data_IF_994684032897
#
_entry.id   IF_994684032897
#
_cell.length_a   1.000
_cell.length_b   1.000
_cell.length_c   1.000
_cell.angle_alpha   90.00
_cell.angle_beta   90.00
_cell.angle_gamma   90.00
#
_symmetry.space_group_name_H-M   'P 1'
#
loop_
_entity.id
_entity.type
_entity.pdbx_description
1 polymer ?
#
# COMPACT_ATOMS: atom_id res chain seq x y z
N UNK A 1 -35.80 -35.89 7.21
CA UNK A 1 -35.30 -34.69 8.04
C UNK A 1 -34.81 -34.10 9.16
N UNK A 2 -33.68 -33.77 9.27
CA UNK A 2 -33.46 -32.58 9.66
C UNK A 2 -33.00 -31.07 8.97
N UNK A 3 -33.76 -29.99 9.16
CA UNK A 3 -33.54 -29.08 8.86
C UNK A 3 -31.79 -28.62 9.14
N UNK A 4 -30.68 -28.05 8.28
CA UNK A 4 -29.58 -27.17 8.30
C UNK A 4 -29.51 -26.37 8.22
N UNK A 5 -30.09 -25.42 9.15
CA UNK A 5 -30.01 -23.98 8.95
C UNK A 5 -28.74 -23.63 9.32
N UNK A 6 -28.68 -22.58 8.46
CA UNK A 6 -27.23 -21.34 8.51
C UNK A 6 -26.28 -21.07 9.18
N UNK A 7 -25.17 -21.31 9.50
CA UNK A 7 -24.28 -20.60 9.78
C UNK A 7 -23.53 -19.50 8.86
N UNK A 8 -24.19 -18.50 9.30
CA UNK A 8 -23.93 -17.21 8.49
C UNK A 8 -22.34 -16.57 9.37
N UNK A 9 -21.82 -16.41 8.21
CA UNK A 9 -20.26 -15.82 8.79
C UNK A 9 -20.52 -14.63 9.36
N UNK A 10 -20.01 -14.47 10.95
CA UNK A 10 -19.87 -13.64 11.85
C UNK A 10 -18.88 -12.81 11.66
N UNK A 11 -19.99 -11.62 10.67
CA UNK A 11 -19.76 -10.12 10.79
C UNK A 11 -19.81 -9.26 12.17
N UNK A 12 -18.91 -9.32 13.06
CA UNK A 12 -18.38 -9.03 14.24
C UNK A 12 -19.47 -7.25 13.74
N UNK A 13 -20.33 -7.09 14.83
CA UNK A 13 -21.24 -5.73 14.30
C UNK A 13 -20.01 -4.39 14.87
N UNK A 14 -19.52 -3.78 14.05
CA UNK A 14 -18.73 -2.86 14.55
C UNK A 14 -19.20 -1.75 14.80
N UNK A 15 -19.32 -1.57 16.26
CA UNK A 15 -20.56 -1.22 17.00
C UNK A 15 -19.47 -0.66 18.33
N UNK A 16 -18.48 -0.60 18.72
CA UNK A 16 -17.69 -0.84 19.93
C UNK A 16 -17.27 0.81 19.78
N UNK A 17 -17.17 1.76 20.74
CA UNK A 17 -16.93 3.33 20.68
C UNK A 17 -15.65 3.34 19.86
N UNK A 18 -14.18 2.13 20.27
CA UNK A 18 -13.34 1.98 19.83
C UNK A 18 -13.39 2.19 18.15
N UNK A 19 -14.19 1.19 18.02
CA UNK A 19 -14.53 1.01 16.27
C UNK A 19 -14.48 2.37 15.61
N UNK A 20 -15.98 3.35 16.12
CA UNK A 20 -16.19 4.47 15.95
C UNK A 20 -14.99 5.56 15.75
N UNK A 21 -14.62 6.00 17.05
CA UNK A 21 -13.28 6.78 16.96
C UNK A 21 -12.11 6.61 15.78
N UNK A 22 -12.10 5.36 15.62
CA UNK A 22 -10.95 4.86 14.46
C UNK A 22 -11.80 5.37 12.67
N UNK A 23 -13.13 4.98 12.29
CA UNK A 23 -13.86 5.06 11.60
C UNK A 23 -13.73 6.94 11.07
N UNK A 24 -13.55 7.59 12.70
CA UNK A 24 -13.76 8.83 11.72
C UNK A 24 -11.75 9.08 11.01
N UNK A 25 -10.98 8.76 11.85
CA UNK A 25 -9.61 8.51 11.29
C UNK A 25 -9.49 7.98 9.69
N UNK A 26 -10.25 7.37 9.20
CA UNK A 26 -10.39 6.68 8.31
C UNK A 26 -11.14 7.50 6.97
N UNK A 27 -11.62 8.82 7.41
CA UNK A 27 -12.83 9.79 6.47
C UNK A 27 -11.64 11.31 6.31
N UNK A 28 -10.82 10.76 6.62
CA UNK A 28 -9.43 12.03 6.16
C UNK A 28 -8.51 11.01 4.47
N UNK A 29 -8.53 11.50 3.08
CA UNK A 29 -7.98 11.13 2.40
C UNK A 29 -7.48 12.64 1.81
N UNK A 30 -6.34 12.37 0.37
CA UNK A 30 -6.17 13.09 0.02
C UNK A 30 -6.79 14.49 -0.49
N UNK A 31 -8.21 14.36 -0.82
CA UNK A 31 -9.14 15.24 -0.77
C UNK A 31 -10.05 15.91 0.30
N UNK A 32 -9.77 15.10 1.67
CA UNK A 32 -10.48 15.38 2.68
C UNK A 32 -9.70 16.16 3.44
N UNK A 33 -8.54 16.75 3.69
CA UNK A 33 -7.72 17.32 4.95
C UNK A 33 -8.38 17.76 6.18
N UNK A 34 -9.72 18.52 5.65
CA UNK A 34 -10.47 18.58 7.23
C UNK A 34 -11.57 18.41 6.95
N UNK A 35 -11.96 17.82 7.95
CA UNK A 35 -13.62 17.31 8.38
C UNK A 35 -14.36 18.23 9.10
N UNK A 36 -15.64 18.03 8.39
CA UNK A 36 -16.90 18.77 9.91
C UNK A 36 -17.23 17.90 10.84
N UNK A 37 -17.90 18.74 11.87
CA UNK A 37 -18.15 17.47 12.86
C UNK A 37 -19.88 17.13 12.43
N UNK A 38 -20.38 17.85 11.32
CA UNK A 38 -21.56 17.14 10.93
C UNK A 38 -21.69 16.29 9.79
N UNK A 39 -20.12 15.91 8.89
CA UNK A 39 -19.78 15.12 8.20
C UNK A 39 -19.86 13.88 8.98
N UNK A 40 -18.92 14.15 9.92
CA UNK A 40 -18.77 12.95 10.84
C UNK A 40 -20.03 12.40 11.85
N UNK A 41 -20.85 13.08 12.17
CA UNK A 41 -22.72 12.76 12.77
C UNK A 41 -23.05 11.94 11.57
N UNK A 42 -22.76 12.39 10.07
CA UNK A 42 -23.70 11.82 8.83
C UNK A 42 -23.12 10.28 8.71
N UNK A 43 -21.86 10.70 8.54
CA UNK A 43 -20.88 9.13 8.56
C UNK A 43 -21.31 8.13 9.45
N UNK A 44 -20.84 8.74 10.72
CA UNK A 44 -21.39 7.26 11.79
C UNK A 44 -23.01 7.17 12.14
N UNK A 45 -23.68 7.76 11.59
CA UNK A 45 -25.17 7.73 11.59
C UNK A 45 -25.64 7.87 13.29
N UNK A 46 -24.77 9.33 14.06
CA UNK A 46 -25.47 9.75 15.15
C UNK A 46 -25.72 11.19 15.28
N UNK A 47 -25.99 11.11 16.70
CA UNK A 47 -26.56 12.92 16.57
C UNK A 47 -24.97 13.35 16.85
N UNK A 48 -25.29 14.74 16.70
CA UNK A 48 -23.97 15.33 16.23
C UNK A 48 -23.50 15.69 17.65
N UNK A 49 -24.00 15.75 18.82
CA UNK A 49 -23.33 15.98 20.57
C UNK A 49 -22.61 14.62 20.07
N UNK A 50 -22.96 13.31 19.94
CA UNK A 50 -22.25 12.40 19.81
C UNK A 50 -21.42 12.32 19.19
N UNK A 51 -21.19 13.03 17.78
CA UNK A 51 -20.14 12.97 17.18
C UNK A 51 -19.23 13.38 17.23
N UNK A 52 -19.67 14.92 18.22
CA UNK A 52 -18.63 15.88 19.03
C UNK A 52 -17.27 15.29 20.31
N UNK A 53 -18.26 14.50 20.80
CA UNK A 53 -17.65 13.70 21.90
C UNK A 53 -16.29 12.52 21.38
N UNK A 54 -16.49 12.10 20.16
CA UNK A 54 -15.31 11.22 19.31
C UNK A 54 -14.34 12.06 19.36
N UNK A 55 -14.73 13.10 18.55
CA UNK A 55 -14.18 14.95 18.03
C UNK A 55 -12.92 15.21 19.36
N UNK A 56 -13.52 15.20 20.26
CA UNK A 56 -13.27 16.14 21.05
C UNK A 56 -12.15 14.87 22.13
N UNK A 57 -12.99 13.66 22.05
CA UNK A 57 -11.45 12.27 22.35
C UNK A 57 -10.05 12.41 21.41
N UNK A 58 -10.44 12.03 20.22
CA UNK A 58 -9.47 12.23 19.65
C UNK A 58 -8.53 13.16 19.37
N UNK A 59 -9.11 14.78 19.92
CA UNK A 59 -8.32 16.05 19.91
C UNK A 59 -7.44 15.57 21.53
N UNK A 60 -8.42 15.40 21.63
CA UNK A 60 -7.61 15.34 23.76
C UNK A 60 -6.31 14.50 23.50
N UNK A 61 -6.59 13.59 22.67
CA UNK A 61 -5.61 12.60 22.24
C UNK A 61 -4.55 13.09 21.49
N UNK A 62 -4.41 13.89 20.72
CA UNK A 62 -3.53 14.37 19.84
C UNK A 62 -3.80 13.77 18.27
N UNK A 63 -4.36 13.00 18.06
CA UNK A 63 -4.69 12.36 16.97
C UNK A 63 -6.00 13.50 15.88
N UNK A 64 -6.42 13.91 16.16
CA UNK A 64 -7.08 15.76 15.90
C UNK A 64 -6.66 16.68 16.33
N UNK A 65 -6.72 17.82 15.67
CA UNK A 65 -6.67 19.08 16.39
C UNK A 65 -7.83 19.95 15.47
N UNK A 66 -8.07 21.21 15.81
CA UNK A 66 -9.08 21.92 15.52
C UNK A 66 -8.63 22.77 14.37
N UNK A 67 -9.16 23.01 13.18
CA UNK A 67 -8.97 24.10 12.28
C UNK A 67 -8.95 25.61 12.32
N UNK A 68 -8.38 26.30 12.00
CA UNK A 68 -8.94 27.90 12.53
C UNK A 68 -9.98 28.14 11.21
N UNK A 69 -10.27 27.61 10.64
CA UNK A 69 -11.08 27.49 9.25
C UNK A 69 -12.36 26.88 9.78
N UNK A 70 -12.39 26.13 11.30
CA UNK A 70 -14.04 25.07 11.29
C UNK A 70 -13.20 24.03 10.75
N UNK A 71 -13.96 22.89 11.56
CA UNK A 71 -13.38 21.72 11.71
C UNK A 71 -12.79 21.20 12.22
N UNK A 72 -11.78 19.73 12.10
CA UNK A 72 -10.71 19.34 12.04
C UNK A 72 -10.05 18.56 11.01
N UNK A 73 -8.48 18.61 11.61
CA UNK A 73 -7.81 18.03 10.56
C UNK A 73 -6.84 16.99 11.48
N UNK A 74 -6.19 15.95 10.95
CA UNK A 74 -4.97 15.11 11.64
C UNK A 74 -4.00 16.00 12.30
N UNK A 75 -4.20 15.25 13.59
CA UNK A 75 -3.02 16.00 14.82
C UNK A 75 -1.64 15.37 14.28
N UNK A 76 -0.39 15.99 15.18
CA UNK A 76 0.61 15.68 15.75
C UNK A 76 1.17 13.89 16.07
N UNK A 77 0.04 13.08 16.81
CA UNK A 77 0.24 12.15 17.10
C UNK A 77 0.19 11.17 15.91
N UNK A 78 -0.66 10.71 15.11
CA UNK A 78 -0.84 10.81 13.41
C UNK A 78 0.89 10.25 13.10
N UNK A 79 1.44 11.19 12.98
CA UNK A 79 3.47 11.73 12.61
C UNK A 79 3.65 10.71 13.40
N UNK A 80 3.60 11.08 15.12
CA UNK A 80 4.34 10.24 16.44
C UNK A 80 4.18 8.22 15.73
N UNK A 81 3.03 8.23 16.10
CA UNK A 81 2.82 6.65 15.55
C UNK A 81 3.20 6.22 14.00
N UNK A 82 2.84 7.11 13.04
CA UNK A 82 3.72 6.95 11.65
C UNK A 82 5.44 6.61 11.73
N UNK A 83 6.03 7.62 12.92
CA UNK A 83 6.75 7.71 12.86
C UNK A 83 7.86 6.21 13.55
N UNK A 84 7.02 5.79 14.33
CA UNK A 84 7.19 4.33 15.47
C UNK A 84 7.14 3.09 14.50
N UNK A 85 5.76 3.13 13.77
CA UNK A 85 5.50 2.27 13.00
C UNK A 85 6.76 2.09 12.14
N UNK A 86 7.22 2.90 11.08
CA UNK A 86 8.43 2.41 10.71
C UNK A 86 9.79 2.05 11.44
N UNK A 87 9.80 2.89 12.62
CA UNK A 87 10.77 2.19 13.21
C UNK A 87 10.70 0.52 13.77
N UNK A 88 10.05 0.40 13.99
CA UNK A 88 9.40 -1.04 14.52
C UNK A 88 9.36 -2.41 13.55
N UNK A 89 9.30 -1.77 11.88
CA UNK A 89 9.74 -2.52 11.30
C UNK A 89 11.08 -2.73 10.44
N UNK A 90 12.03 -1.86 10.77
CA UNK A 90 13.57 -1.76 10.52
C UNK A 90 14.13 -1.67 8.95
N UNK A 91 12.73 -2.44 7.98
CA UNK A 91 12.97 -2.14 6.63
C UNK A 91 13.39 -1.47 6.11
N UNK A 92 12.31 -0.03 6.74
CA UNK A 92 12.93 1.21 5.84
C UNK A 92 14.13 1.75 5.78
N UNK A 93 14.96 1.43 7.01
CA UNK A 93 15.88 1.94 7.74
C UNK A 93 17.27 1.15 6.80
N UNK A 94 17.44 -0.18 6.19
CA UNK A 94 18.04 -0.99 5.86
C UNK A 94 17.86 -0.99 3.83
N UNK A 95 16.42 -0.36 3.48
CA UNK A 95 15.82 -0.43 2.39
C UNK A 95 17.01 1.47 1.70
N UNK A 96 16.77 2.30 2.69
CA UNK A 96 17.65 3.44 2.10
C UNK A 96 18.64 3.69 1.63
N UNK A 97 19.61 2.60 1.31
CA UNK A 97 21.12 3.07 0.78
C UNK A 97 21.14 2.33 -0.25
N UNK A 98 20.25 1.14 -0.60
CA UNK A 98 20.13 0.25 -1.21
C UNK A 98 18.76 1.13 -2.54
N UNK A 99 17.88 1.98 -1.91
CA UNK A 99 17.55 2.72 -2.74
C UNK A 99 17.83 3.21 -3.79
N UNK A 100 18.66 4.28 -3.04
CA UNK A 100 19.26 5.60 -3.28
C UNK A 100 20.30 5.11 -4.39
N UNK A 101 20.95 3.63 -4.40
CA UNK A 101 21.99 3.34 -5.40
C UNK A 101 21.22 2.99 -6.87
N UNK A 102 20.04 2.44 -6.25
CA UNK A 102 19.02 2.09 -7.47
C UNK A 102 18.32 3.02 -8.28
N UNK A 103 18.39 4.15 -7.68
CA UNK A 103 17.57 5.86 -7.69
C UNK A 103 19.11 6.54 -8.60
N UNK A 104 19.63 6.27 -8.64
CA UNK A 104 21.27 7.20 -9.10
C UNK A 104 21.55 5.93 -10.10
N UNK A 105 21.64 4.68 -10.47
CA UNK A 105 21.50 4.12 -11.02
C UNK A 105 21.00 4.16 -12.43
N UNK A 106 19.45 3.85 -12.00
CA UNK A 106 18.73 3.73 -13.21
C UNK A 106 17.99 5.23 -13.75
N UNK A 107 17.95 6.70 -12.64
CA UNK A 107 17.56 7.50 -13.02
C UNK A 107 16.25 7.88 -12.57
N UNK A 108 15.59 6.85 -11.79
CA UNK A 108 14.39 6.60 -11.80
C UNK A 108 13.61 6.33 -10.32
N UNK A 109 12.67 7.12 -9.71
CA UNK A 109 11.98 6.99 -8.65
C UNK A 109 11.96 5.51 -8.24
N UNK A 110 12.47 5.34 -6.85
CA UNK A 110 12.38 3.99 -6.40
C UNK A 110 11.33 3.94 -5.23
N UNK A 111 10.66 3.01 -4.98
CA UNK A 111 9.95 2.72 -4.10
C UNK A 111 9.49 1.10 -3.14
N UNK A 112 9.53 1.08 -1.91
CA UNK A 112 9.72 0.05 -0.91
C UNK A 112 8.11 0.04 -0.46
N UNK A 113 7.72 -1.06 -1.23
CA UNK A 113 6.32 -1.01 -0.80
C UNK A 113 6.11 -2.65 0.21
N UNK A 114 4.98 -2.76 1.27
CA UNK A 114 4.07 -3.54 1.81
C UNK A 114 3.43 -4.17 1.81
N UNK A 115 2.28 -5.07 1.60
CA UNK A 115 1.09 -5.59 2.03
C UNK A 115 1.01 -5.95 3.14
N UNK A 116 -0.45 -4.70 3.49
CA UNK A 116 -1.15 -4.79 4.98
C UNK A 116 -2.28 -5.30 4.69
N UNK A 117 -3.18 -6.10 4.84
CA UNK A 117 -4.38 -6.70 4.86
C UNK A 117 -4.68 -7.26 3.30
N UNK A 118 -5.60 -6.29 2.78
CA UNK A 118 -5.91 -6.40 1.35
C UNK A 118 -5.73 -5.23 0.66
N UNK A 119 -4.28 -4.15 0.99
CA UNK A 119 -4.33 -2.79 0.31
C UNK A 119 -2.67 -3.22 0.27
N UNK A 120 -1.70 -2.59 -0.82
CA UNK A 120 -0.21 -1.86 -0.74
C UNK A 120 -0.03 -0.33 0.02
N UNK A 121 1.09 -0.63 0.97
CA UNK A 121 1.24 0.96 1.62
C UNK A 121 2.88 1.05 1.13
N UNK A 122 3.12 2.09 0.51
CA UNK A 122 4.33 2.72 0.77
C UNK A 122 4.97 3.31 1.65
N UNK A 123 5.86 2.32 2.12
CA UNK A 123 7.09 2.52 3.33
C UNK A 123 7.78 3.53 3.26
N UNK A 124 8.46 3.65 1.45
CA UNK A 124 9.83 4.86 1.88
C UNK A 124 9.71 5.04 0.13
N UNK A 125 9.99 6.16 -0.35
CA UNK A 125 10.47 6.38 -1.41
C UNK A 125 11.60 7.14 -1.54
N UNK A 126 12.57 6.58 -2.86
CA UNK A 126 13.60 7.62 -3.21
C UNK A 126 13.23 8.55 -4.67
N UNK A 127 13.47 9.71 -4.41
CA UNK A 127 13.35 9.99 -5.70
C UNK A 127 14.47 10.18 -6.59
N UNK A 128 14.82 10.34 -7.99
CA UNK A 128 15.84 10.75 -8.86
C UNK A 128 15.82 11.70 -8.74
N UNK A 129 17.26 12.42 -9.42
CA UNK A 129 17.65 13.79 -9.92
C UNK A 129 16.71 14.65 -10.99
N UNK A 130 15.49 13.44 -11.83
CA UNK A 130 14.64 14.07 -12.56
C UNK A 130 13.30 14.41 -11.89
N UNK A 131 12.86 15.03 -11.98
CA UNK A 131 11.57 15.65 -11.21
C UNK A 131 10.12 14.43 -11.88
N UNK A 132 10.38 13.61 -12.18
CA UNK A 132 8.92 12.59 -12.04
C UNK A 132 8.14 12.50 -10.92
N UNK A 133 6.68 13.46 -11.08
CA UNK A 133 5.71 13.04 -9.92
C UNK A 133 5.47 12.35 -10.10
N UNK A 134 5.40 11.36 -9.99
CA UNK A 134 4.57 9.85 -9.45
C UNK A 134 3.53 10.56 -8.31
N UNK A 135 2.36 10.43 -8.23
CA UNK A 135 1.52 10.55 -7.32
C UNK A 135 1.70 9.25 -5.73
N UNK A 136 2.67 8.90 -6.10
CA UNK A 136 2.72 7.71 -5.12
C UNK A 136 3.72 8.14 -3.82
N UNK A 137 3.15 8.39 -2.78
CA UNK A 137 3.78 8.79 -1.60
C UNK A 137 3.93 7.79 -0.40
N UNK A 138 5.17 8.74 0.36
CA UNK A 138 5.15 7.49 1.83
C UNK A 138 3.77 7.48 2.86
N UNK A 139 3.43 6.42 3.06
CA UNK A 139 2.25 6.24 3.52
C UNK A 139 0.95 5.81 2.53
N UNK A 140 1.07 6.19 1.21
CA UNK A 140 -0.03 5.84 0.54
C UNK A 140 -0.72 4.89 0.19
N UNK A 141 -1.79 4.70 0.30
CA UNK A 141 -2.34 3.27 0.25
C UNK A 141 -2.98 2.88 -1.53
N UNK A 142 -2.27 1.50 -1.93
CA UNK A 142 -2.19 1.35 -3.06
C UNK A 142 -3.24 0.29 -3.34
N UNK A 143 -3.67 -0.09 -4.79
CA UNK A 143 -4.65 -1.86 -5.03
C UNK A 143 -3.58 -2.57 -5.11
N UNK A 144 -4.39 -3.79 -4.83
CA UNK A 144 -3.57 -4.82 -4.94
C UNK A 144 -3.31 -5.49 -6.23
N UNK A 145 -4.35 -5.35 -7.34
CA UNK A 145 -4.68 -5.76 -8.67
C UNK A 145 -4.09 -5.01 -9.66
N UNK A 146 -3.49 -3.94 -9.01
CA UNK A 146 -2.70 -3.10 -10.43
C UNK A 146 -1.11 -2.31 -10.01
N UNK A 147 -0.17 -2.33 -10.89
CA UNK A 147 0.84 -2.03 -10.45
C UNK A 147 1.70 -3.28 -10.34
N UNK A 148 3.26 -2.78 -10.87
CA UNK A 148 4.50 -4.05 -10.74
C UNK A 148 4.38 -4.66 -9.20
N UNK A 149 4.47 -3.75 -8.34
CA UNK A 149 4.78 -4.14 -7.22
C UNK A 149 3.89 -4.83 -6.22
N UNK A 150 2.58 -4.29 -6.58
CA UNK A 150 1.24 -4.73 -6.08
C UNK A 150 1.01 -6.23 -6.42
N UNK A 151 1.38 -6.40 -7.97
CA UNK A 151 1.67 -7.87 -8.20
C UNK A 151 2.16 -8.70 -8.24
N UNK A 152 3.71 -8.24 -7.59
CA UNK A 152 4.59 -9.16 -6.29
C UNK A 152 3.85 -9.26 -5.55
N UNK A 153 3.80 -8.35 -4.68
CA UNK A 153 2.82 -8.58 -3.16
C UNK A 153 1.47 -9.46 -3.27
N UNK A 154 0.92 -9.34 -4.03
CA UNK A 154 -0.49 -10.56 -4.43
C UNK A 154 0.06 -11.80 -4.81
N UNK A 155 1.28 -12.12 -5.64
CA UNK A 155 1.28 -13.25 -6.22
C UNK A 155 1.97 -14.21 -4.89
N UNK A 156 2.83 -13.48 -4.40
CA UNK A 156 3.19 -14.45 -3.21
C UNK A 156 2.70 -13.99 -1.74
N UNK A 157 1.29 -13.66 -1.76
CA UNK A 157 0.30 -13.69 -0.66
C UNK A 157 -0.28 -15.20 -0.38
N UNK A 158 -1.05 -14.91 1.08
CA UNK A 158 -1.75 -16.40 1.15
C UNK A 158 -2.40 -16.59 0.12
N UNK A 159 -3.14 -17.95 -0.50
CA UNK A 159 -3.63 -18.27 -0.97
C UNK A 159 -5.21 -17.46 -1.02
N UNK A 160 -5.60 -17.86 0.75
CA UNK A 160 -6.81 -17.18 0.70
C UNK A 160 -7.00 -15.25 0.98
N UNK A 161 -5.65 -14.80 0.92
CA UNK A 161 -5.65 -13.39 0.40
C UNK A 161 -5.64 -13.45 -1.09
N UNK A 162 -4.88 -14.07 -1.85
CA UNK A 162 -5.33 -13.99 -3.40
C UNK A 162 -7.45 -14.01 -3.48
N UNK A 163 -7.54 -15.25 -3.09
CA UNK A 163 -9.22 -15.45 -3.14
C UNK A 163 -9.80 -14.10 -3.02
N UNK A 164 -9.66 -13.84 -1.49
CA UNK A 164 -10.63 -12.59 -1.64
C UNK A 164 -10.75 -11.16 -2.04
N UNK A 165 -9.19 -11.45 -2.72
CA UNK A 165 -9.12 -10.12 -3.91
C UNK A 165 -9.65 -10.97 -5.00
N UNK A 166 -9.51 -11.96 -5.62
CA UNK A 166 -10.08 -12.20 -6.44
C UNK A 166 -11.91 -12.49 -6.69
N UNK A 167 -12.26 -12.37 -5.98
CA UNK A 167 -13.80 -12.97 -5.24
C UNK A 167 -14.56 -11.26 -4.94
N UNK A 168 -13.66 -10.07 -4.78
CA UNK A 168 -14.05 -9.01 -4.83
C UNK A 168 -14.05 -8.15 -6.02
N UNK A 169 -15.13 -7.05 -6.36
CA UNK A 169 -14.72 -6.23 -7.67
C UNK A 169 -13.49 -5.53 -7.63
N UNK A 170 -12.72 -5.84 -8.90
CA UNK A 170 -11.34 -5.72 -9.32
C UNK A 170 -11.87 -4.23 -9.47
N UNK A 171 -10.97 -2.96 -8.85
CA UNK A 171 -11.31 -2.02 -9.16
C UNK A 171 -10.44 -1.55 -10.74
N UNK A 172 -10.86 -0.88 -12.23
CA UNK A 172 -10.47 0.02 -13.02
C UNK A 172 -9.88 0.99 -13.04
N UNK A 173 -8.66 1.06 -12.93
CA UNK A 173 -7.87 2.52 -13.31
C UNK A 173 -7.19 3.08 -14.90
N UNK A 174 -7.55 2.02 -15.61
CA UNK A 174 -6.95 2.27 -16.84
C UNK A 174 -7.68 1.37 -17.68
N UNK A 175 -7.42 1.85 -18.87
CA UNK A 175 -8.12 0.50 -19.60
C UNK A 175 -7.10 -0.62 -19.70
N UNK A 176 -5.79 -0.88 -19.40
CA UNK A 176 -4.97 -1.39 -18.89
C UNK A 176 -4.77 -2.76 -17.87
N UNK A 177 -5.61 -1.87 -16.92
CA UNK A 177 -5.83 -2.55 -15.82
C UNK A 177 -6.88 -3.75 -16.09
N UNK A 178 -6.07 -5.06 -15.51
CA UNK A 178 -6.86 -6.82 -15.47
C UNK A 178 -7.87 -6.27 -14.17
N UNK A 179 -9.48 -6.42 -14.71
CA UNK A 179 -10.19 -6.49 -14.12
C UNK A 179 -10.92 -8.49 -13.61
N UNK A 180 -10.41 -8.98 -15.04
CA UNK A 180 -11.03 -10.10 -14.93
C UNK A 180 -10.09 -11.37 -13.76
N UNK A 181 -10.96 -11.89 -13.26
CA UNK A 181 -10.13 -12.61 -11.88
C UNK A 181 -9.44 -13.98 -12.11
N UNK A 182 -10.06 -14.53 -13.31
CA UNK A 182 -8.98 -15.36 -14.06
C UNK A 182 -7.90 -14.99 -14.85
N UNK A 183 -8.07 -14.36 -15.15
CA UNK A 183 -6.70 -13.37 -16.16
C UNK A 183 -5.36 -13.09 -14.87
N UNK A 184 -6.56 -12.12 -13.86
CA UNK A 184 -5.26 -11.67 -12.87
C UNK A 184 -4.85 -13.15 -12.31
N UNK A 185 -5.59 -14.35 -11.64
CA UNK A 185 -5.11 -15.50 -10.84
C UNK A 185 -3.74 -15.97 -12.67
N UNK A 186 -3.84 -16.10 -13.53
CA UNK A 186 -3.43 -16.87 -14.70
C UNK A 186 -1.98 -15.86 -14.42
N UNK A 187 -2.18 -14.47 -14.44
CA UNK A 187 -0.43 -13.28 -14.20
C UNK A 187 -0.15 -13.78 -13.50
N UNK A 188 -0.63 -13.82 -11.92
CA UNK A 188 -0.16 -14.21 -10.94
C UNK A 188 0.83 -15.53 -10.53
N UNK A 189 0.33 -16.55 -11.50
CA UNK A 189 0.99 -17.24 -11.75
C UNK A 189 1.88 -16.95 -12.32
N UNK A 190 2.16 -16.89 -13.71
CA UNK A 190 3.62 -16.55 -14.09
C UNK A 190 4.36 -15.60 -13.58
N UNK A 191 3.97 -15.07 -12.91
CA UNK A 191 4.75 -13.39 -12.01
C UNK A 191 5.67 -14.63 -11.35
N UNK A 192 5.42 -15.85 -10.34
CA UNK A 192 6.12 -16.73 -9.30
C UNK A 192 7.17 -17.03 -10.33
N UNK A 193 7.24 -17.38 -11.83
CA UNK A 193 7.84 -17.97 -12.56
C UNK A 193 9.39 -16.81 -13.12
N UNK A 194 9.26 -15.89 -12.26
CA UNK A 194 10.01 -14.83 -12.76
C UNK A 194 10.80 -14.00 -11.42
N UNK A 195 11.67 -13.05 -11.92
CA UNK A 195 12.60 -12.87 -10.84
C UNK A 195 12.08 -11.32 -10.59
N UNK A 196 11.47 -10.97 -11.59
CA UNK A 196 10.90 -9.01 -11.58
C UNK A 196 9.49 -9.29 -12.57
N UNK A 197 8.88 -8.44 -12.24
CA UNK A 197 7.51 -7.86 -12.67
C UNK A 197 7.97 -6.38 -13.31
N UNK A 198 7.00 -6.36 -14.74
CA UNK A 198 6.80 -5.23 -15.85
C UNK A 198 5.25 -4.64 -15.71
N UNK A 199 5.03 -3.91 -15.08
CA UNK A 199 3.60 -3.46 -15.11
C UNK A 199 3.49 -2.22 -15.83
N UNK A 200 2.99 -2.51 -17.12
CA UNK A 200 2.83 -0.88 -18.29
C UNK A 200 1.45 -0.67 -18.08
N UNK A 201 0.99 0.71 -17.79
CA UNK A 201 -0.03 1.34 -17.67
C UNK A 201 -1.24 0.87 -17.42
N UNK A 202 -0.86 -0.22 -15.95
CA UNK A 202 -2.26 -0.68 -15.42
C UNK A 202 -2.53 0.21 -14.07
N UNK A 203 -1.89 1.03 -13.86
CA UNK A 203 -2.50 1.98 -12.19
C UNK A 203 -2.21 3.15 -12.92
N UNK A 204 -1.87 3.76 -13.83
CA UNK A 204 -1.49 5.07 -14.27
C UNK A 204 -1.01 4.89 -15.78
N UNK A 205 -2.11 5.59 -16.71
CA UNK A 205 -2.06 5.64 -18.28
C UNK A 205 -0.35 5.51 -18.86
N UNK A 206 0.32 6.17 -18.36
CA UNK A 206 1.93 6.79 -18.81
C UNK A 206 3.08 6.04 -18.01
N UNK A 207 2.54 5.28 -17.36
CA UNK A 207 3.95 4.65 -16.04
C UNK A 207 3.85 3.33 -16.67
N UNK A 208 5.21 2.88 -16.33
CA UNK A 208 5.90 1.48 -16.43
C UNK A 208 6.16 1.44 -15.26
N UNK A 209 6.08 0.46 -14.34
CA UNK A 209 5.97 0.17 -13.26
C UNK A 209 7.38 -0.94 -13.58
N UNK A 210 8.52 -1.17 -12.35
CA UNK A 210 9.45 -2.14 -12.70
C UNK A 210 9.81 -2.80 -11.30
N UNK A 211 9.21 -4.05 -10.52
CA UNK A 211 8.97 -4.51 -9.12
C UNK A 211 10.24 -6.41 -9.32
N UNK A 212 10.69 -5.95 -8.16
CA UNK A 212 11.25 -7.45 -7.86
C UNK A 212 10.70 -7.96 -5.81
N UNK A 213 10.69 -8.76 -5.68
CA UNK A 213 10.38 -9.36 -4.41
C UNK A 213 11.30 -9.46 -3.14
N UNK A 214 11.15 -8.70 -2.20
CA UNK A 214 12.04 -8.71 -0.94
C UNK A 214 11.47 -10.06 -0.59
N UNK A 215 12.43 -10.94 0.12
CA UNK A 215 12.51 -12.27 0.93
C UNK A 215 12.81 -11.79 2.36
N UNK A 216 12.34 -13.00 3.20
CA UNK A 216 12.16 -12.65 4.99
C UNK A 216 13.35 -13.71 4.96
N UNK A 217 13.97 -14.40 5.91
CA UNK A 217 14.65 -15.36 6.28
C UNK A 217 13.81 -16.99 5.65
N UNK A 218 12.92 -16.92 5.99
CA UNK A 218 12.23 -18.25 5.49
C UNK A 218 11.44 -18.02 3.93
N UNK A 219 12.04 -17.64 3.21
CA UNK A 219 11.56 -17.18 2.04
C UNK A 219 10.34 -16.04 1.56
N UNK A 220 9.40 -16.30 2.70
CA UNK A 220 8.20 -15.08 2.14
C UNK A 220 8.92 -14.12 1.63
N UNK A 221 7.90 -13.40 0.85
CA UNK A 221 7.89 -12.16 0.54
C UNK A 221 6.98 -11.22 1.39
N UNK A 222 8.52 -10.37 2.14
CA UNK A 222 7.87 -9.56 3.15
C UNK A 222 7.44 -8.06 2.49
N UNK A 223 8.08 -7.90 1.38
CA UNK A 223 8.08 -6.45 0.60
C UNK A 223 8.51 -6.45 -0.72
N UNK A 224 8.17 -5.42 -1.59
CA UNK A 224 8.46 -4.97 -2.96
C UNK A 224 9.29 -3.87 -3.34
N UNK A 225 10.44 -4.12 -3.72
CA UNK A 225 11.31 -2.90 -4.62
C UNK A 225 10.76 -2.61 -5.82
N UNK A 226 10.76 -1.27 -6.33
CA UNK A 226 10.15 -1.38 -7.40
C UNK A 226 10.79 0.29 -8.04
N UNK A 227 10.66 0.52 -9.40
CA UNK A 227 11.31 1.50 -10.17
C UNK A 227 10.01 1.88 -10.42
N UNK A 228 9.71 3.27 -11.05
CA UNK A 228 8.57 3.77 -12.11
C UNK A 228 9.07 5.06 -12.52
N UNK A 229 8.88 4.53 -13.58
CA UNK A 229 9.18 5.60 -15.24
C UNK A 229 7.88 5.84 -15.61
N UNK A 230 8.31 6.73 -16.65
CA UNK A 230 7.19 7.25 -17.55
C UNK A 230 7.31 6.21 -18.73
N UNK A 231 6.32 5.62 -19.51
CA UNK A 231 6.70 4.24 -20.52
C UNK A 231 6.94 4.50 -21.59
N UNK A 232 7.40 5.82 -22.13
CA UNK A 232 8.21 6.34 -23.11
C UNK A 232 9.62 6.19 -23.10
N UNK A 233 10.09 5.81 -21.43
CA UNK A 233 11.76 6.37 -20.98
C UNK A 233 11.97 4.80 -20.93
N UNK A 234 11.75 3.91 -21.12
CA UNK A 234 12.37 2.94 -20.67
C UNK A 234 11.72 1.87 -22.22
N UNK A 235 12.35 1.60 -23.35
CA UNK A 235 12.23 0.34 -24.64
C UNK A 235 12.01 -0.75 -24.12
N UNK A 236 11.23 -1.21 -24.97
CA UNK A 236 10.94 -3.00 -24.31
C UNK A 236 12.20 -3.66 -24.83
N UNK A 237 13.83 -3.36 -25.30
CA UNK A 237 15.00 -4.03 -25.13
C UNK A 237 16.02 -3.56 -24.08
N UNK A 238 15.48 -2.37 -23.32
CA UNK A 238 16.04 -1.64 -22.35
C UNK A 238 15.38 -2.36 -20.70
N UNK A 239 13.76 -3.11 -20.76
CA UNK A 239 13.68 -3.38 -20.10
C UNK A 239 13.85 -4.53 -19.22
N UNK A 240 14.52 -5.08 -19.63
CA UNK A 240 15.30 -6.74 -19.12
C UNK A 240 16.90 -6.25 -18.01
N UNK A 241 17.49 -5.06 -18.65
CA UNK A 241 18.40 -4.61 -18.29
C UNK A 241 18.23 -3.85 -16.56
N UNK A 242 17.17 -2.76 -16.57
CA UNK A 242 16.49 -2.33 -15.72
C UNK A 242 15.90 -3.64 -14.64
N UNK A 243 15.22 -4.46 -15.42
CA UNK A 243 14.44 -5.34 -14.75
C UNK A 243 15.37 -6.27 -13.63
N UNK A 244 17.46 -6.56 -14.30
CA UNK A 244 18.09 -7.13 -13.52
C UNK A 244 18.64 -6.36 -12.41
N UNK A 245 18.30 -5.00 -12.46
CA UNK A 245 19.03 -4.38 -11.50
C UNK A 245 17.96 -3.86 -10.28
N UNK A 246 16.45 -3.94 -10.61
CA UNK A 246 15.53 -4.03 -9.56
C UNK A 246 15.94 -5.37 -8.78
N UNK A 247 16.31 -6.79 -9.55
CA UNK A 247 16.35 -8.05 -8.96
C UNK A 247 17.23 -7.97 -8.04
N UNK A 248 18.71 -7.62 -8.36
CA UNK A 248 19.68 -7.53 -7.96
C UNK A 248 19.05 -6.83 -6.47
N UNK A 249 19.15 -5.70 -6.47
CA UNK A 249 18.65 -4.58 -5.32
C UNK A 249 17.53 -5.19 -4.46
N UNK A 250 16.77 -6.06 -4.67
CA UNK A 250 15.73 -6.54 -3.93
C UNK A 250 16.53 -7.75 -3.12
N UNK A 251 17.29 -8.86 -3.97
CA UNK A 251 18.72 -10.21 -3.29
C UNK A 251 19.10 -8.95 -2.03
N UNK A 252 19.58 -7.86 -2.26
CA UNK A 252 20.82 -7.16 -1.22
C UNK A 252 20.25 -6.71 -0.38
N UNK A 253 18.33 -6.29 -0.30
CA UNK A 253 17.98 -6.15 0.91
C UNK A 253 17.12 -7.35 1.31
N UNK A 254 16.92 -8.40 0.40
CA UNK A 254 16.83 -9.44 1.27
C UNK A 254 17.79 -10.09 2.20
N UNK A 255 19.35 -10.14 1.80
CA UNK A 255 19.97 -10.74 2.82
C UNK A 255 20.03 -9.69 4.10
N UNK A 256 19.60 -8.35 3.78
CA UNK A 256 19.83 -7.50 4.79
C UNK A 256 18.46 -7.78 5.71
N UNK A 257 17.28 -8.04 5.28
CA UNK A 257 15.86 -8.86 6.13
C UNK A 257 16.28 -10.01 7.04
N UNK A 258 17.00 -10.74 6.32
CA UNK A 258 17.21 -11.72 6.48
C UNK A 258 18.16 -11.71 7.65
N UNK A 259 19.13 -11.09 7.80
CA UNK A 259 20.07 -10.73 9.08
C UNK A 259 19.84 -10.35 10.47
N UNK A 260 18.88 -9.37 9.95
CA UNK A 260 17.80 -8.58 10.95
C UNK A 260 17.06 -9.09 11.48
N UNK A 261 16.67 -10.52 11.37
CA UNK A 261 15.43 -11.44 11.75
C UNK A 261 16.32 -13.01 12.40
N UNK A 262 17.78 -12.86 12.32
CA UNK A 262 18.54 -13.62 13.33
C UNK A 262 19.04 -13.11 14.50
N UNK A 263 18.95 -11.71 13.95
CA UNK A 263 19.48 -10.78 15.72
C UNK A 263 18.59 -10.52 16.53
#
# INVERSE_FOLDING_TARGET
VPDVSSQGSGYRSRNSTADRALDILLLFDDDTLVLSGARVADHLQVARSTAYRYLQSLTSMGFLEENDGGGFRLGPRVLDLARLARKGVGLSELAQPVMRELARTTGFPVLLTRRTGSAVVCLEREDANQALRLSYERGEILPLNAGAAALVLLAWAPEQVIDEVLDAPLPRFTEATITDPKQLRSRLAEIRDHEYVSSRAELDRDVLGIAAPVRGLGGEVVAAISVAALSHRISDEELPAVGQLVTKAAEQLSVQVARMEIA
#
